data_IF_594830831429
#
_entry.id   IF_594830831429
#
_cell.length_a   1.000
_cell.length_b   1.000
_cell.length_c   1.000
_cell.angle_alpha   90.00
_cell.angle_beta   90.00
_cell.angle_gamma   90.00
#
_symmetry.space_group_name_H-M   'P 1'
#
loop_
_entity.id
_entity.type
_entity.pdbx_description
1 polymer ?
#
# COMPACT_ATOMS: atom_id res chain seq x y z
N UNK A 1 -1.76 -16.97 -5.24
CA UNK A 1 -2.34 -18.01 -6.36
C UNK A 1 -2.19 -19.73 -5.50
N UNK A 2 -1.36 -20.13 -4.93
CA UNK A 2 -1.19 -20.93 -4.45
C UNK A 2 -2.71 -21.95 -3.34
N UNK A 3 -2.79 -20.91 -2.35
CA UNK A 3 -3.75 -20.44 -1.19
C UNK A 3 -5.38 -20.89 -2.09
N UNK A 4 -5.34 -20.81 -3.59
CA UNK A 4 -6.76 -20.82 -3.87
C UNK A 4 -7.37 -19.45 -4.59
N UNK A 5 -6.79 -18.49 -3.74
CA UNK A 5 -7.59 -17.58 -4.36
C UNK A 5 -7.37 -17.01 -5.86
N UNK A 6 -8.27 -16.28 -6.50
CA UNK A 6 -8.60 -15.56 -7.68
C UNK A 6 -8.54 -14.93 -7.73
N UNK A 7 -8.50 -13.80 -9.09
CA UNK A 7 -7.72 -12.42 -9.38
C UNK A 7 -6.61 -12.01 -8.33
N UNK A 8 -5.71 -12.62 -7.94
CA UNK A 8 -5.17 -12.42 -6.80
C UNK A 8 -3.95 -11.60 -8.04
N UNK A 9 -3.92 -11.13 -8.67
CA UNK A 9 -2.32 -10.60 -9.55
C UNK A 9 -1.35 -9.57 -8.55
N UNK A 10 0.01 -9.09 -8.97
CA UNK A 10 0.60 -8.66 -8.31
C UNK A 10 0.02 -7.63 -8.45
N UNK A 11 -0.43 -6.49 -9.48
CA UNK A 11 -1.04 -5.54 -9.24
C UNK A 11 -1.94 -4.91 -7.99
N UNK A 12 -2.64 -6.38 -8.35
CA UNK A 12 -3.96 -6.07 -7.61
C UNK A 12 -3.70 -6.38 -5.93
N UNK A 13 -2.63 -7.08 -5.68
CA UNK A 13 -2.04 -7.74 -4.77
C UNK A 13 -1.63 -6.37 -3.77
N UNK A 14 -0.36 -5.50 -4.61
CA UNK A 14 -0.06 -4.20 -4.07
C UNK A 14 -0.94 -3.15 -4.33
N UNK A 15 -2.29 -2.74 -4.72
CA UNK A 15 -3.26 -2.27 -4.45
C UNK A 15 -3.83 -2.47 -3.13
N UNK A 16 -4.05 -3.72 -2.86
CA UNK A 16 -4.56 -4.19 -1.33
C UNK A 16 -3.58 -3.74 -0.71
N UNK A 17 -2.48 -4.30 -0.51
CA UNK A 17 -1.28 -3.72 0.39
C UNK A 17 -0.81 -2.20 0.71
N UNK A 18 -1.60 -1.26 -0.27
CA UNK A 18 -1.75 0.03 -0.18
C UNK A 18 -2.89 0.32 0.80
N UNK A 19 -4.35 -0.22 -0.09
CA UNK A 19 -5.11 0.51 1.02
C UNK A 19 -5.35 -0.04 2.23
N UNK A 20 -4.98 -1.35 2.93
CA UNK A 20 -4.71 -1.80 4.13
C UNK A 20 -4.04 -1.19 5.29
N UNK A 21 -3.04 -0.41 4.56
CA UNK A 21 -2.10 0.20 5.29
C UNK A 21 -0.75 -1.09 5.14
N UNK A 22 -0.58 -1.98 4.69
CA UNK A 22 0.54 -2.48 4.72
C UNK A 22 1.90 -1.61 4.35
N UNK A 23 1.71 -1.06 2.71
CA UNK A 23 2.48 -0.07 2.41
C UNK A 23 1.97 1.54 2.60
N UNK A 24 2.77 2.22 3.08
CA UNK A 24 2.61 3.95 2.73
C UNK A 24 2.93 4.50 1.45
N UNK A 25 2.28 4.50 0.76
CA UNK A 25 2.72 5.00 -0.84
C UNK A 25 2.06 6.39 -0.90
N UNK A 26 1.71 6.73 0.43
CA UNK A 26 1.05 8.45 0.03
C UNK A 26 1.71 9.49 -0.59
N UNK A 27 1.27 9.97 -1.29
CA UNK A 27 2.64 10.99 -2.33
C UNK A 27 2.92 12.06 -0.93
N UNK A 28 4.04 12.61 -1.00
CA UNK A 28 5.45 13.35 -0.13
C UNK A 28 4.45 14.42 0.71
N UNK A 29 3.55 15.47 -0.44
CA UNK A 29 2.62 16.39 -0.28
C UNK A 29 1.28 15.85 0.42
N UNK A 30 1.04 14.65 0.43
CA UNK A 30 0.00 14.25 1.14
C UNK A 30 -0.21 15.00 2.66
N UNK A 31 -1.48 15.70 3.15
CA UNK A 31 -1.94 15.91 4.25
C UNK A 31 -1.39 14.74 5.87
N UNK A 32 -1.72 13.95 5.40
CA UNK A 32 -1.31 12.30 6.23
C UNK A 32 0.12 11.82 6.37
N UNK A 33 0.78 12.05 4.64
CA UNK A 33 2.44 11.46 4.78
C UNK A 33 3.15 11.47 5.73
N UNK A 34 3.48 12.81 6.92
CA UNK A 34 3.67 12.63 8.16
C UNK A 34 3.20 11.57 9.25
N UNK A 35 2.00 11.48 8.93
CA UNK A 35 1.33 10.95 10.37
C UNK A 35 1.50 9.36 10.15
N UNK A 36 1.54 9.23 8.58
CA UNK A 36 1.59 7.66 8.23
C UNK A 36 3.15 7.07 8.55
N UNK A 37 3.97 7.79 9.51
CA UNK A 37 5.62 7.38 9.47
C UNK A 37 6.25 7.75 8.51
N UNK A 38 5.79 8.61 7.35
CA UNK A 38 6.70 9.55 5.92
C UNK A 38 7.81 10.16 6.78
N UNK A 39 9.31 9.76 6.74
CA UNK A 39 10.74 10.05 7.10
C UNK A 39 11.22 10.79 6.15
N UNK A 40 11.29 11.95 6.73
CA UNK A 40 12.35 12.94 5.51
C UNK A 40 13.33 12.46 5.44
N UNK A 41 14.22 12.00 4.40
CA UNK A 41 15.66 11.52 4.60
C UNK A 41 16.25 12.42 4.92
#
# INVERSE_FOLDING_TARGET
KQRGFKFVGPTICYAHMQAVGMVNDHAVDCFRWRELGGEKI
#
